data_IF_497714274611
#
_entry.id   IF_497714274611
#
_cell.length_a   1.000
_cell.length_b   1.000
_cell.length_c   1.000
_cell.angle_alpha   90.00
_cell.angle_beta   90.00
_cell.angle_gamma   90.00
#
_symmetry.space_group_name_H-M   'P 1'
#
loop_
_entity.id
_entity.type
_entity.pdbx_description
1 polymer ?
#
# COMPACT_ATOMS: atom_id res chain seq x y z
N UNK A 1 56.74 -23.62 -13.22
CA UNK A 1 55.24 -24.28 -12.67
C UNK A 1 54.29 -23.69 -13.88
N UNK A 2 54.41 -25.06 -15.37
CA UNK A 2 53.81 -24.46 -16.15
C UNK A 2 52.44 -24.79 -15.68
N UNK A 3 50.94 -24.10 -15.96
CA UNK A 3 49.58 -24.49 -15.96
C UNK A 3 49.33 -24.67 -17.24
N UNK A 4 48.75 -25.68 -18.29
CA UNK A 4 48.12 -25.90 -19.09
C UNK A 4 46.95 -25.50 -19.21
N UNK A 5 46.73 -24.41 -20.19
CA UNK A 5 45.12 -23.62 -20.80
C UNK A 5 44.48 -25.20 -21.55
N UNK A 6 43.35 -25.24 -20.17
CA UNK A 6 42.04 -26.48 -21.26
C UNK A 6 40.78 -24.93 -21.91
N UNK A 7 41.33 -25.56 -23.14
CA UNK A 7 40.64 -25.35 -23.79
C UNK A 7 39.32 -24.91 -23.88
N UNK A 8 38.26 -23.86 -23.71
CA UNK A 8 36.81 -24.18 -23.91
C UNK A 8 36.71 -24.24 -25.61
N UNK A 9 36.07 -25.30 -26.36
CA UNK A 9 36.01 -25.20 -27.18
C UNK A 9 33.93 -24.73 -27.40
N UNK A 10 34.06 -23.74 -27.75
CA UNK A 10 32.84 -23.07 -27.76
C UNK A 10 31.89 -23.96 -28.86
N UNK A 11 30.88 -24.43 -28.27
CA UNK A 11 29.83 -24.44 -29.37
C UNK A 11 29.59 -23.49 -30.21
N UNK A 12 30.05 -23.43 -31.40
CA UNK A 12 29.68 -22.14 -32.52
C UNK A 12 28.44 -23.45 -32.82
N UNK A 13 27.21 -22.58 -31.90
CA UNK A 13 25.89 -22.83 -32.92
C UNK A 13 26.20 -22.40 -34.06
N UNK A 14 25.31 -22.91 -35.34
CA UNK A 14 25.09 -22.17 -36.11
C UNK A 14 23.96 -21.32 -36.13
N UNK A 15 24.36 -20.18 -35.54
CA UNK A 15 23.23 -19.00 -35.68
C UNK A 15 22.66 -18.74 -37.11
N UNK A 16 23.34 -19.26 -38.09
CA UNK A 16 22.68 -18.75 -39.54
C UNK A 16 21.54 -19.93 -39.97
N UNK A 17 22.24 -21.05 -39.76
CA UNK A 17 21.01 -21.85 -40.47
C UNK A 17 19.85 -21.71 -39.69
N UNK A 18 19.74 -21.73 -38.24
CA UNK A 18 18.70 -21.33 -37.01
C UNK A 18 17.60 -20.17 -37.79
N UNK A 19 18.35 -19.31 -38.08
CA UNK A 19 17.23 -18.19 -38.57
C UNK A 19 17.09 -18.11 -40.17
N UNK A 20 17.67 -18.99 -40.81
CA UNK A 20 17.14 -19.38 -42.18
C UNK A 20 15.78 -20.44 -42.07
N UNK A 21 15.67 -21.72 -41.32
CA UNK A 21 14.74 -22.09 -40.83
C UNK A 21 13.46 -21.33 -40.52
N UNK A 22 13.63 -20.49 -39.67
CA UNK A 22 12.84 -19.53 -39.61
C UNK A 22 11.97 -18.57 -40.37
N UNK A 23 12.97 -17.90 -40.80
CA UNK A 23 12.69 -16.97 -42.39
C UNK A 23 12.00 -18.16 -43.26
N UNK A 24 12.09 -19.64 -43.54
CA UNK A 24 11.61 -20.23 -44.09
C UNK A 24 9.73 -20.83 -43.66
N UNK A 25 10.17 -21.24 -42.60
CA UNK A 25 8.59 -21.05 -41.75
C UNK A 25 8.12 -19.85 -42.02
N UNK A 26 7.88 -18.94 -41.45
CA UNK A 26 7.16 -17.34 -41.07
C UNK A 26 7.21 -16.61 -42.09
N UNK A 27 8.20 -16.71 -42.86
CA UNK A 27 8.59 -15.82 -44.25
C UNK A 27 9.39 -14.49 -43.34
N UNK A 28 9.76 -13.70 -44.03
CA UNK A 28 10.35 -12.31 -43.42
C UNK A 28 9.88 -11.02 -42.68
N UNK A 29 8.81 -11.10 -42.47
CA UNK A 29 8.30 -10.66 -41.13
C UNK A 29 8.64 -11.00 -39.59
N UNK A 30 8.46 -9.90 -39.11
CA UNK A 30 8.61 -10.36 -37.39
C UNK A 30 7.92 -11.45 -37.08
N UNK A 31 7.79 -12.40 -36.20
CA UNK A 31 6.93 -13.33 -35.77
C UNK A 31 6.64 -13.38 -34.32
N UNK A 32 5.48 -12.81 -33.99
CA UNK A 32 5.17 -12.78 -32.18
C UNK A 32 5.43 -14.44 -31.36
N UNK A 33 5.83 -14.05 -30.59
CA UNK A 33 5.74 -15.41 -29.65
C UNK A 33 4.78 -16.05 -29.14
N UNK A 34 3.50 -16.15 -29.23
CA UNK A 34 2.38 -17.06 -29.55
C UNK A 34 2.34 -17.69 -30.87
N UNK A 35 2.52 -17.33 -31.79
CA UNK A 35 2.74 -17.70 -33.25
C UNK A 35 4.08 -18.90 -33.58
N UNK A 36 5.09 -18.51 -32.86
CA UNK A 36 6.20 -19.51 -33.00
C UNK A 36 5.63 -20.76 -31.78
N UNK A 37 5.40 -20.47 -30.70
CA UNK A 37 4.46 -21.36 -29.68
C UNK A 37 3.48 -22.20 -30.33
N UNK A 38 2.68 -21.93 -31.15
CA UNK A 38 1.86 -23.15 -31.92
C UNK A 38 1.91 -23.66 -33.03
N UNK A 39 3.46 -23.15 -33.32
CA UNK A 39 4.30 -24.55 -34.67
C UNK A 39 5.05 -25.07 -33.41
N UNK A 40 5.59 -25.14 -32.66
CA UNK A 40 6.51 -25.46 -31.74
C UNK A 40 5.10 -26.99 -31.41
N UNK A 41 4.06 -26.58 -31.17
CA UNK A 41 2.95 -27.72 -30.57
C UNK A 41 2.59 -28.57 -31.98
N UNK A 42 2.45 -28.02 -32.88
CA UNK A 42 2.34 -28.48 -34.33
C UNK A 42 3.40 -29.66 -34.87
N UNK A 43 4.72 -28.76 -34.67
CA UNK A 43 6.08 -30.11 -35.04
C UNK A 43 6.02 -31.08 -33.95
N UNK A 44 5.79 -30.27 -32.53
CA UNK A 44 5.61 -32.10 -31.72
C UNK A 44 4.28 -33.16 -32.02
N UNK A 45 3.57 -32.40 -32.36
CA UNK A 45 2.35 -33.54 -32.98
C UNK A 45 3.55 -34.37 -34.46
N UNK A 46 3.94 -33.86 -34.98
CA UNK A 46 4.15 -34.55 -36.27
C UNK A 46 5.76 -35.39 -35.89
N UNK A 47 6.14 -34.92 -34.78
CA UNK A 47 7.37 -35.49 -33.79
C UNK A 47 6.88 -37.29 -33.34
N UNK A 48 6.01 -36.90 -32.31
CA UNK A 48 5.10 -37.82 -31.72
C UNK A 48 4.40 -39.06 -33.36
N UNK A 49 3.99 -38.46 -34.15
CA UNK A 49 3.41 -39.51 -35.02
C UNK A 49 4.67 -39.88 -35.83
N UNK A 50 5.90 -39.40 -36.42
CA UNK A 50 7.38 -39.72 -36.82
C UNK A 50 7.95 -40.78 -36.06
N UNK A 51 7.93 -40.72 -34.50
CA UNK A 51 8.13 -41.88 -33.59
C UNK A 51 7.16 -43.02 -33.48
N UNK A 52 5.94 -42.96 -33.79
CA UNK A 52 5.29 -44.18 -33.69
C UNK A 52 5.35 -44.79 -34.79
N UNK A 53 5.73 -44.20 -36.21
CA UNK A 53 6.09 -44.58 -37.31
C UNK A 53 7.66 -45.49 -37.39
N UNK A 54 8.43 -44.90 -36.30
CA UNK A 54 9.74 -45.49 -36.22
C UNK A 54 9.86 -46.84 -35.14
N UNK A 55 8.58 -46.64 -34.22
CA UNK A 55 8.14 -47.88 -33.21
C UNK A 55 7.92 -48.91 -34.34
N UNK A 56 6.91 -48.49 -35.15
CA UNK A 56 5.91 -49.27 -35.49
C UNK A 56 6.85 -50.70 -37.08
N UNK A 57 7.68 -49.77 -37.42
CA UNK A 57 9.04 -50.23 -38.31
C UNK A 57 10.03 -51.09 -37.73
N UNK A 58 10.13 -50.20 -36.55
CA UNK A 58 10.95 -51.22 -35.80
C UNK A 58 10.17 -52.99 -35.24
N UNK A 59 9.23 -52.49 -35.24
CA UNK A 59 8.54 -54.17 -34.75
C UNK A 59 8.25 -54.85 -36.00
N UNK A 60 7.97 -54.28 -37.08
CA UNK A 60 7.85 -54.95 -38.36
C UNK A 60 9.32 -56.16 -38.65
N UNK A 61 10.46 -55.06 -38.40
CA UNK A 61 11.70 -55.83 -38.10
C UNK A 61 11.85 -56.57 -37.60
N UNK A 62 11.51 -56.77 -36.15
CA UNK A 62 11.34 -58.23 -35.47
C UNK A 62 10.77 -59.26 -35.76
N UNK A 63 9.98 -59.66 -36.80
CA UNK A 63 8.92 -60.61 -37.34
C UNK A 63 9.95 -60.69 -38.29
N UNK A 64 11.08 -60.63 -38.59
CA UNK A 64 11.81 -61.32 -39.73
C UNK A 64 11.64 -62.98 -40.31
N UNK A 65 11.80 -63.60 -39.29
CA UNK A 65 11.24 -65.43 -39.73
C UNK A 65 10.02 -65.19 -40.59
N UNK A 66 9.30 -64.17 -40.95
CA UNK A 66 7.81 -64.29 -42.01
C UNK A 66 7.88 -63.09 -43.10
N UNK A 67 8.92 -62.62 -43.16
CA UNK A 67 9.39 -61.46 -44.18
C UNK A 67 9.95 -62.18 -45.52
N UNK A 68 9.48 -62.11 -46.31
CA UNK A 68 10.01 -61.86 -47.78
C UNK A 68 11.40 -60.87 -47.97
N UNK A 69 12.01 -60.90 -48.59
CA UNK A 69 13.56 -59.97 -48.60
C UNK A 69 12.79 -58.70 -48.97
N UNK A 70 12.02 -58.65 -50.07
CA UNK A 70 11.69 -57.45 -50.27
C UNK A 70 10.96 -56.51 -49.44
N UNK A 71 10.04 -57.34 -48.74
CA UNK A 71 9.00 -56.83 -47.54
C UNK A 71 10.40 -56.10 -46.42
N UNK A 72 11.43 -57.26 -46.45
CA UNK A 72 12.71 -56.67 -45.32
C UNK A 72 13.49 -55.54 -45.60
N UNK A 73 13.48 -55.48 -47.22
CA UNK A 73 14.41 -53.87 -47.44
C UNK A 73 13.53 -53.44 -47.43
N UNK A 74 12.50 -52.88 -47.71
CA UNK A 74 11.31 -51.67 -47.38
C UNK A 74 10.76 -51.58 -46.33
N UNK A 75 10.86 -52.38 -45.17
CA UNK A 75 11.07 -52.10 -43.83
C UNK A 75 12.05 -51.74 -43.27
N UNK A 76 13.03 -51.78 -43.90
CA UNK A 76 14.64 -51.29 -43.52
C UNK A 76 14.54 -49.85 -44.32
N UNK A 77 14.36 -49.32 -45.38
CA UNK A 77 14.08 -48.16 -46.03
C UNK A 77 12.93 -47.27 -45.11
N UNK A 78 12.13 -47.98 -44.56
CA UNK A 78 10.71 -46.93 -43.77
C UNK A 78 11.57 -46.67 -42.84
N UNK A 79 12.65 -47.10 -41.81
CA UNK A 79 13.09 -47.65 -40.57
C UNK A 79 14.01 -46.21 -40.51
N UNK A 80 14.67 -46.38 -42.20
CA UNK A 80 15.72 -44.73 -41.64
C UNK A 80 15.05 -43.84 -42.79
N UNK A 81 14.03 -43.55 -42.71
CA UNK A 81 13.33 -42.79 -43.37
C UNK A 81 13.15 -41.65 -42.28
N UNK A 82 11.98 -42.68 -41.24
CA UNK A 82 11.21 -42.44 -40.02
C UNK A 82 12.60 -41.58 -39.57
N UNK A 83 13.70 -42.43 -38.83
CA UNK A 83 14.65 -41.82 -38.34
C UNK A 83 15.25 -40.40 -39.00
N UNK A 84 15.29 -40.23 -40.44
CA UNK A 84 16.02 -38.68 -40.81
C UNK A 84 15.00 -37.91 -40.45
N UNK A 85 13.43 -38.34 -40.27
CA UNK A 85 12.04 -37.52 -39.81
C UNK A 85 12.21 -36.49 -38.71
N UNK A 86 12.56 -38.11 -37.78
CA UNK A 86 12.93 -37.64 -35.84
C UNK A 86 14.09 -36.82 -36.01
N UNK A 87 14.89 -36.94 -36.42
CA UNK A 87 15.79 -36.08 -36.57
C UNK A 87 15.98 -34.38 -37.08
N UNK A 88 15.38 -34.29 -38.18
CA UNK A 88 14.43 -33.56 -38.60
C UNK A 88 13.58 -32.61 -37.64
N UNK A 89 13.12 -33.18 -37.26
CA UNK A 89 11.78 -32.83 -36.31
C UNK A 89 12.39 -31.73 -35.13
N UNK A 90 12.95 -33.18 -34.50
CA UNK A 90 13.41 -32.63 -33.30
C UNK A 90 14.56 -31.12 -33.80
N UNK A 91 15.33 -31.00 -34.29
CA UNK A 91 16.09 -30.57 -34.62
C UNK A 91 15.21 -29.02 -34.87
N UNK A 92 14.35 -28.49 -35.94
CA UNK A 92 12.94 -27.78 -35.83
C UNK A 92 12.71 -27.45 -34.80
N UNK A 93 12.42 -28.19 -33.67
CA UNK A 93 11.90 -27.75 -32.77
C UNK A 93 12.88 -27.22 -31.51
N UNK A 94 14.28 -27.07 -31.40
CA UNK A 94 15.17 -26.56 -31.13
C UNK A 94 15.15 -25.25 -31.40
N UNK A 95 15.33 -24.89 -33.33
CA UNK A 95 15.67 -24.08 -33.14
C UNK A 95 14.40 -22.91 -33.07
N UNK A 96 12.78 -23.86 -33.23
CA UNK A 96 11.70 -22.79 -32.90
C UNK A 96 11.55 -22.10 -31.27
N UNK A 97 12.26 -23.33 -30.30
CA UNK A 97 12.09 -22.99 -29.12
C UNK A 97 13.10 -21.76 -28.55
N UNK A 98 14.91 -21.96 -29.80
CA UNK A 98 15.61 -20.35 -29.53
C UNK A 98 14.75 -19.20 -30.05
N UNK A 99 14.14 -19.31 -30.80
CA UNK A 99 13.44 -18.28 -31.55
C UNK A 99 12.29 -17.70 -30.54
N UNK A 100 11.85 -18.24 -29.79
CA UNK A 100 10.72 -18.30 -29.05
C UNK A 100 10.69 -17.72 -28.14
N UNK A 101 12.10 -17.63 -27.02
CA UNK A 101 12.98 -17.51 -26.45
C UNK A 101 12.80 -15.84 -26.89
N UNK A 102 14.01 -15.70 -28.20
CA UNK A 102 14.27 -14.34 -28.26
C UNK A 102 12.96 -13.64 -28.61
N UNK A 103 11.66 -14.13 -29.22
CA UNK A 103 11.41 -13.28 -29.51
C UNK A 103 9.97 -12.52 -28.69
N UNK A 104 9.81 -13.48 -27.65
CA UNK A 104 9.44 -13.26 -25.91
C UNK A 104 9.91 -12.17 -25.27
N UNK A 105 11.84 -11.91 -25.63
CA UNK A 105 12.72 -10.79 -24.95
C UNK A 105 12.32 -9.53 -26.06
N UNK A 106 12.19 -9.69 -27.32
CA UNK A 106 12.08 -8.73 -27.94
C UNK A 106 10.84 -7.90 -27.56
N UNK A 107 9.48 -8.42 -27.41
CA UNK A 107 8.52 -8.40 -26.94
C UNK A 107 7.93 -7.78 -25.59
N UNK A 108 9.04 -8.16 -24.84
CA UNK A 108 8.62 -7.52 -23.61
C UNK A 108 10.09 -6.52 -23.65
N UNK A 109 11.17 -6.33 -24.07
CA UNK A 109 12.02 -5.17 -24.52
C UNK A 109 11.22 -4.33 -24.67
N UNK A 110 10.38 -4.23 -26.03
CA UNK A 110 9.74 -3.12 -26.41
C UNK A 110 8.50 -2.70 -25.88
N UNK A 111 7.52 -3.41 -24.92
CA UNK A 111 6.75 -3.06 -23.93
C UNK A 111 7.19 -2.20 -22.67
N UNK A 112 8.54 -2.42 -21.80
CA UNK A 112 9.13 -2.24 -21.46
C UNK A 112 9.51 -0.37 -21.87
N UNK A 113 10.30 -0.64 -23.11
CA UNK A 113 10.44 0.53 -23.82
C UNK A 113 9.26 1.80 -23.65
N UNK A 114 7.92 0.94 -24.58
CA UNK A 114 6.82 2.21 -24.23
C UNK A 114 6.59 2.55 -23.15
N UNK A 115 6.37 1.60 -21.76
CA UNK A 115 6.21 2.24 -20.68
C UNK A 115 7.20 2.98 -20.52
N UNK A 116 8.28 3.21 -20.53
CA UNK A 116 9.64 3.92 -19.46
C UNK A 116 9.03 5.06 -20.77
N UNK A 117 9.24 5.69 -22.19
CA UNK A 117 8.81 6.58 -22.49
C UNK A 117 7.65 7.21 -22.17
N UNK A 118 6.04 6.15 -21.89
CA UNK A 118 4.74 6.87 -21.37
C UNK A 118 5.85 7.88 -20.04
N UNK A 119 6.14 6.84 -19.10
CA UNK A 119 6.79 7.52 -17.72
C UNK A 119 7.29 8.83 -17.72
N UNK A 120 8.58 8.63 -18.47
CA UNK A 120 9.55 9.98 -18.56
C UNK A 120 8.62 10.98 -19.07
N UNK A 121 7.51 11.12 -20.51
CA UNK A 121 6.59 11.89 -20.80
C UNK A 121 6.14 12.45 -19.72
N UNK A 122 5.49 11.71 -18.54
CA UNK A 122 4.50 12.04 -17.68
C UNK A 122 5.47 13.05 -16.57
N UNK A 123 6.56 12.47 -16.56
CA UNK A 123 7.15 13.23 -15.49
C UNK A 123 7.51 14.46 -15.97
N UNK A 124 8.12 14.66 -17.42
CA UNK A 124 8.69 15.89 -18.13
C UNK A 124 7.34 16.96 -18.22
N UNK A 125 5.62 16.57 -18.62
CA UNK A 125 5.15 17.33 -19.13
C UNK A 125 4.39 17.71 -17.85
N UNK A 126 3.67 16.67 -17.57
CA UNK A 126 2.26 16.85 -16.47
C UNK A 126 3.00 17.21 -15.38
N UNK A 127 4.28 16.59 -14.49
CA UNK A 127 4.57 16.76 -13.73
C UNK A 127 4.76 18.74 -13.42
N UNK A 128 5.28 18.83 -14.57
CA UNK A 128 5.94 20.90 -14.69
C UNK A 128 4.44 21.29 -14.38
N UNK A 129 3.46 20.56 -15.52
CA UNK A 129 1.89 21.61 -15.34
C UNK A 129 1.58 21.43 -13.48
N UNK A 130 1.68 20.38 -13.07
CA UNK A 130 1.14 20.33 -11.78
C UNK A 130 2.35 21.24 -10.71
N UNK A 131 3.29 21.42 -10.91
CA UNK A 131 4.11 22.55 -10.17
C UNK A 131 4.03 23.47 -10.81
N UNK A 132 3.57 24.46 -11.97
CA UNK A 132 2.95 25.34 -12.24
C UNK A 132 1.96 25.91 -11.68
N UNK A 133 0.73 24.92 -11.82
CA UNK A 133 -0.57 25.00 -10.81
C UNK A 133 -0.21 24.96 -9.15
N UNK A 134 0.69 24.38 -8.82
CA UNK A 134 0.89 24.18 -7.31
C UNK A 134 1.70 25.77 -7.01
N UNK A 135 2.54 26.75 -7.71
CA UNK A 135 3.04 27.64 -7.40
C UNK A 135 2.05 29.02 -7.80
N UNK A 136 1.04 28.17 -8.95
CA UNK A 136 0.04 29.74 -8.76
C UNK A 136 -1.02 29.21 -7.13
N UNK A 137 -1.82 28.16 -6.94
CA UNK A 137 -1.71 28.44 -5.62
C UNK A 137 -1.44 28.69 -4.41
N UNK A 138 0.04 28.52 -4.41
CA UNK A 138 0.82 28.95 -3.16
C UNK A 138 0.83 30.55 -3.11
N UNK A 139 1.28 30.87 -4.31
CA UNK A 139 0.97 32.51 -4.50
C UNK A 139 -0.54 33.24 -3.96
N UNK A 140 -1.62 32.55 -4.20
CA UNK A 140 -2.89 32.78 -3.72
C UNK A 140 -2.61 32.38 -2.25
N UNK A 141 -2.76 32.01 -1.87
CA UNK A 141 -2.59 31.55 -0.13
C UNK A 141 -1.37 32.63 0.36
N UNK A 142 -0.45 32.52 0.24
CA UNK A 142 0.47 33.38 0.93
C UNK A 142 -0.19 34.87 0.33
N UNK A 143 -1.20 35.24 0.16
CA UNK A 143 -1.87 36.55 -0.17
C UNK A 143 -2.94 36.47 0.70
N UNK A 144 -3.98 35.47 0.85
CA UNK A 144 -4.54 35.21 1.75
C UNK A 144 -3.50 35.19 3.51
N UNK A 145 -2.88 34.68 3.88
CA UNK A 145 -2.09 34.71 5.18
C UNK A 145 -1.60 36.00 5.39
N UNK A 146 -0.86 36.71 4.14
CA UNK A 146 -0.21 38.36 4.13
C UNK A 146 -1.54 39.01 5.02
N UNK A 147 -2.77 38.67 4.11
CA UNK A 147 -4.17 39.64 4.66
C UNK A 147 -4.43 39.25 6.40
N UNK A 148 -4.18 38.15 6.29
CA UNK A 148 -4.60 37.39 7.81
C UNK A 148 -3.25 37.95 8.77
N UNK A 149 -1.86 38.16 8.97
CA UNK A 149 -1.15 38.89 9.23
C UNK A 149 -1.10 39.95 9.70
N UNK A 150 -1.36 40.97 8.41
CA UNK A 150 -1.79 42.62 8.51
C UNK A 150 -3.22 42.10 9.66
N UNK A 151 -4.14 41.63 9.44
CA UNK A 151 -5.37 41.91 10.73
C UNK A 151 -4.48 41.76 11.74
N UNK A 152 -3.63 40.61 12.17
CA UNK A 152 -3.08 40.31 13.34
C UNK A 152 -2.38 41.55 13.80
N UNK A 153 -1.53 42.07 13.18
CA UNK A 153 -0.75 43.16 13.54
C UNK A 153 -1.15 44.21 13.46
N UNK A 154 -2.66 45.08 12.96
CA UNK A 154 -3.38 45.66 13.24
C UNK A 154 -4.05 45.59 14.79
N UNK A 155 -4.26 44.02 15.14
CA UNK A 155 -5.23 44.26 16.25
C UNK A 155 -4.32 44.16 17.48
N UNK A 156 -3.16 43.78 17.66
CA UNK A 156 -1.97 44.08 18.34
C UNK A 156 -1.50 45.32 18.46
N UNK A 157 -1.61 46.10 17.48
CA UNK A 157 -1.38 47.30 17.51
C UNK A 157 -2.42 48.20 18.22
N UNK A 158 -3.18 48.22 17.94
CA UNK A 158 -4.73 48.92 18.63
C UNK A 158 -4.82 48.19 20.09
N UNK A 159 -4.77 47.06 20.24
CA UNK A 159 -4.73 46.61 21.77
C UNK A 159 -3.56 47.00 22.79
N UNK A 160 -2.27 47.40 21.66
CA UNK A 160 -1.12 48.30 22.86
C UNK A 160 -1.50 49.22 23.13
N UNK A 161 -2.22 50.56 21.97
CA UNK A 161 -2.74 51.47 22.12
C UNK A 161 -3.79 51.49 23.40
N UNK A 162 -5.23 50.29 23.08
CA UNK A 162 -5.72 50.62 24.50
C UNK A 162 -5.22 49.91 25.99
N UNK A 163 -4.31 49.40 25.92
CA UNK A 163 -3.38 49.03 27.34
C UNK A 163 -3.17 50.56 28.00
N UNK A 164 -2.76 51.13 27.06
CA UNK A 164 -2.08 52.71 27.44
C UNK A 164 -3.36 53.37 27.68
N UNK A 165 -4.27 53.46 27.01
CA UNK A 165 -5.63 54.58 26.84
C UNK A 165 -6.80 53.77 26.57
N UNK A 166 -7.33 53.11 28.24
CA UNK A 166 -8.50 52.00 28.06
C UNK A 166 -9.96 52.74 27.78
N UNK A 167 -10.25 53.03 26.40
CA UNK A 167 -10.99 53.83 25.47
C UNK A 167 -12.27 52.88 25.64
N UNK A 168 -12.12 51.74 25.05
CA UNK A 168 -12.77 50.17 24.65
C UNK A 168 -12.19 49.00 25.28
N UNK A 169 -13.00 47.92 25.51
CA UNK A 169 -12.14 46.71 25.13
C UNK A 169 -11.17 46.14 24.73
N UNK A 170 -10.62 45.21 24.80
CA UNK A 170 -9.39 44.73 23.73
C UNK A 170 -10.48 44.34 22.49
N UNK A 171 -9.83 44.29 21.51
CA UNK A 171 -10.22 43.51 20.18
C UNK A 171 -9.94 42.10 20.85
N UNK A 172 -10.54 41.10 20.43
CA UNK A 172 -10.17 40.04 20.69
C UNK A 172 -9.31 39.06 19.17
N UNK A 173 -8.58 38.93 18.81
CA UNK A 173 -7.66 37.96 18.18
C UNK A 173 -8.42 37.12 17.08
N UNK A 174 -8.23 37.35 15.56
CA UNK A 174 -9.25 36.05 14.58
C UNK A 174 -8.60 34.62 14.84
N UNK A 175 -7.71 34.12 15.70
CA UNK A 175 -7.20 32.80 15.82
C UNK A 175 -8.21 32.57 17.05
N UNK A 176 -8.67 33.14 18.15
CA UNK A 176 -9.49 32.99 19.20
C UNK A 176 -10.75 33.23 18.93
N UNK A 177 -11.19 34.26 17.36
CA UNK A 177 -12.73 34.09 17.65
C UNK A 177 -12.73 33.02 16.90
N UNK A 178 -12.49 32.59 15.59
CA UNK A 178 -12.71 31.85 14.52
C UNK A 178 -11.62 30.22 14.67
N UNK A 179 -10.23 30.06 15.15
CA UNK A 179 -9.63 29.02 14.93
C UNK A 179 -9.52 28.38 17.04
N UNK A 180 -10.26 28.76 17.48
CA UNK A 180 -10.23 27.75 18.53
C UNK A 180 -11.72 27.53 18.69
N UNK A 181 -11.28 26.08 19.34
CA UNK A 181 -12.50 25.06 19.75
C UNK A 181 -13.60 25.69 20.50
N UNK A 182 -14.94 25.43 20.72
CA UNK A 182 -15.46 25.70 21.92
C UNK A 182 -15.16 25.29 23.26
N UNK A 183 -15.59 25.91 23.98
CA UNK A 183 -14.90 25.27 25.46
C UNK A 183 -16.06 24.19 25.63
N UNK A 184 -15.78 23.19 25.99
CA UNK A 184 -16.48 21.87 26.54
C UNK A 184 -17.11 21.56 28.23
N UNK A 185 -18.57 22.09 28.12
CA UNK A 185 -18.69 21.93 29.65
C UNK A 185 -18.93 20.07 29.78
N UNK A 186 -18.16 19.45 30.80
CA UNK A 186 -19.03 18.37 30.99
C UNK A 186 -19.76 18.44 32.60
N UNK A 187 -21.16 18.12 31.92
CA UNK A 187 -22.24 18.21 33.04
C UNK A 187 -21.92 17.57 34.56
N UNK A 188 -22.26 18.02 35.14
CA UNK A 188 -22.49 17.56 36.45
C UNK A 188 -22.95 15.70 36.38
N UNK A 189 -22.57 14.77 36.89
CA UNK A 189 -23.04 13.67 36.94
C UNK A 189 -23.60 12.91 38.76
N UNK A 190 -24.74 12.96 38.42
CA UNK A 190 -25.54 12.91 40.62
C UNK A 190 -25.98 11.52 39.84
N UNK A 191 -25.64 10.24 40.38
CA UNK A 191 -26.08 9.06 41.40
C UNK A 191 -26.00 8.76 42.69
N UNK A 192 -27.68 8.13 42.53
CA UNK A 192 -28.43 7.94 43.80
C UNK A 192 -27.18 6.51 44.56
N UNK A 193 -26.67 6.88 45.65
CA UNK A 193 -26.10 6.25 46.41
C UNK A 193 -26.92 5.97 47.53
N UNK A 194 -26.67 4.50 47.91
CA UNK A 194 -27.61 4.36 49.39
C UNK A 194 -27.10 4.27 50.66
N UNK A 195 -26.96 5.32 51.29
CA UNK A 195 -26.58 5.70 52.40
C UNK A 195 -26.62 4.79 54.19
N UNK A 196 -26.36 4.56 54.62
CA UNK A 196 -26.63 4.32 56.33
C UNK A 196 -26.62 5.55 56.98
N UNK A 197 -27.62 5.42 57.21
CA UNK A 197 -28.44 7.00 58.18
C UNK A 197 -28.72 6.30 59.61
N UNK A 198 -28.30 7.02 61.29
CA UNK A 198 -28.59 6.46 61.82
C UNK A 198 -29.49 7.49 63.20
N UNK A 199 -30.57 6.83 63.45
CA UNK A 199 -31.38 8.22 64.33
C UNK A 199 -31.04 7.84 65.61
N UNK A 200 -30.15 9.01 66.14
CA UNK A 200 -30.20 8.67 67.38
C UNK A 200 -30.90 9.22 68.47
N UNK A 201 -31.16 8.14 68.71
CA UNK A 201 -32.62 7.61 70.03
C UNK A 201 -32.66 9.01 71.35
N UNK A 202 -31.81 9.89 71.48
CA UNK A 202 -31.53 11.02 72.16
C UNK A 202 -31.87 12.33 71.98
N UNK A 203 -31.10 12.09 70.93
CA UNK A 203 -31.37 13.54 70.33
C UNK A 203 -32.38 14.12 68.80
N UNK A 204 -33.33 12.61 68.65
CA UNK A 204 -33.67 12.46 67.37
C UNK A 204 -33.18 12.53 66.11
N UNK A 205 -32.09 13.36 66.10
CA UNK A 205 -31.30 13.37 64.47
C UNK A 205 -30.88 12.22 63.96
N UNK A 206 -30.79 12.70 62.61
CA UNK A 206 -30.53 11.82 61.59
C UNK A 206 -29.25 11.79 61.82
N UNK A 207 -27.99 11.22 61.93
CA UNK A 207 -26.30 10.89 61.99
C UNK A 207 -25.83 10.09 60.86
N UNK A 208 -24.89 10.69 59.85
CA UNK A 208 -23.96 9.51 59.11
C UNK A 208 -23.36 8.73 59.34
N UNK A 209 -23.72 7.50 58.88
CA UNK A 209 -23.36 5.93 59.41
C UNK A 209 -21.55 6.04 58.76
N UNK A 210 -20.77 6.10 59.17
CA UNK A 210 -19.39 5.92 58.67
C UNK A 210 -18.60 4.85 59.07
N UNK A 211 -18.79 3.91 59.98
CA UNK A 211 -18.39 3.22 60.73
C UNK A 211 -19.57 1.40 60.47
N UNK A 212 -18.30 0.57 60.15
CA UNK A 212 -19.00 -0.81 59.68
C UNK A 212 -18.12 -1.99 60.35
N UNK A 213 -19.26 -2.86 60.37
CA UNK A 213 -18.71 -4.28 60.73
C UNK A 213 -19.34 -5.28 59.76
N UNK A 214 -18.20 -6.43 59.62
CA UNK A 214 -18.95 -7.67 58.69
C UNK A 214 -19.29 -8.26 59.86
N UNK A 215 -20.77 -9.18 59.77
CA UNK A 215 -21.37 -9.77 60.73
C UNK A 215 -22.34 -11.42 59.62
N UNK A 216 -21.56 -12.40 59.91
CA UNK A 216 -21.91 -13.23 58.48
C UNK A 216 -22.18 -13.23 57.67
N UNK A 217 -21.00 -12.43 57.23
CA UNK A 217 -21.03 -11.64 55.81
C UNK A 217 -21.36 -11.05 54.74
N UNK A 218 -22.40 -10.18 56.13
CA UNK A 218 -23.22 -8.96 55.94
C UNK A 218 -22.63 -7.44 56.32
N UNK A 219 -22.54 -6.77 55.87
CA UNK A 219 -22.26 -5.55 56.16
C UNK A 219 -23.21 -4.62 57.24
N UNK A 220 -23.24 -4.25 58.42
CA UNK A 220 -24.18 -4.07 59.52
C UNK A 220 -23.20 -2.50 60.15
N UNK A 221 -24.15 -1.64 59.94
CA UNK A 221 -23.77 -0.24 60.82
C UNK A 221 -23.23 -0.76 62.58
N UNK A 222 -21.95 0.36 62.66
CA UNK A 222 -22.07 0.25 64.23
C UNK A 222 -21.08 1.59 64.49
N UNK A 223 -21.41 1.62 66.35
CA UNK A 223 -21.12 3.21 66.84
C UNK A 223 -19.58 3.50 67.13
N UNK A 224 -18.66 2.73 66.35
CA UNK A 224 -17.48 2.69 66.47
C UNK A 224 -16.91 2.27 67.68
N UNK A 225 -17.75 1.38 68.67
CA UNK A 225 -17.06 0.83 69.47
C UNK A 225 -17.23 -0.59 69.31
N UNK A 226 -17.65 -0.90 68.00
CA UNK A 226 -18.21 -2.13 68.05
C UNK A 226 -19.75 -2.59 68.06
N UNK A 227 -20.40 -1.92 68.57
CA UNK A 227 -21.93 -1.88 68.69
C UNK A 227 -22.81 -1.78 67.95
N UNK A 228 -23.95 -2.96 67.48
CA UNK A 228 -24.58 -2.18 66.11
C UNK A 228 -24.97 -1.80 66.55
N UNK A 229 -25.46 -0.88 65.63
CA UNK A 229 -26.27 0.22 65.12
C UNK A 229 -28.07 -0.24 65.29
N UNK A 230 -28.70 -0.71 66.03
CA UNK A 230 -29.97 -1.24 65.90
C UNK A 230 -30.93 -0.31 65.03
N UNK A 231 -31.22 0.71 64.98
CA UNK A 231 -31.75 1.50 64.68
C UNK A 231 -31.14 2.19 63.30
N UNK A 232 -30.53 1.66 62.46
CA UNK A 232 -29.13 2.66 61.00
C UNK A 232 -30.38 1.80 60.41
N UNK A 233 -30.75 2.65 59.48
CA UNK A 233 -31.10 2.62 57.86
C UNK A 233 -30.94 2.76 56.62
N UNK A 234 -31.11 2.55 55.62
CA UNK A 234 -30.58 2.87 54.31
C UNK A 234 -31.33 3.85 53.80
N UNK A 235 -30.80 5.22 53.08
CA UNK A 235 -31.34 6.46 52.51
C UNK A 235 -31.13 6.38 50.50
N UNK A 236 -31.52 7.15 49.89
CA UNK A 236 -30.79 7.17 48.41
C UNK A 236 -30.42 8.50 48.87
N UNK A 237 -29.32 9.30 48.48
CA UNK A 237 -29.54 10.74 48.26
C UNK A 237 -28.57 10.60 47.05
N UNK A 238 -28.72 11.96 46.63
CA UNK A 238 -28.04 12.42 44.90
C UNK A 238 -26.77 12.61 45.51
N UNK A 239 -25.79 11.88 45.46
CA UNK A 239 -24.79 12.32 45.69
C UNK A 239 -24.14 12.62 44.26
N UNK A 240 -23.03 13.77 44.09
CA UNK A 240 -22.37 14.34 43.12
C UNK A 240 -21.12 13.06 42.81
N UNK A 241 -20.88 12.59 41.72
CA UNK A 241 -20.16 11.97 41.50
C UNK A 241 -19.33 12.76 40.68
N UNK A 242 -19.35 13.37 39.59
CA UNK A 242 -18.93 14.25 39.28
C UNK A 242 -18.58 15.23 38.79
N UNK A 243 -18.10 16.41 39.33
CA UNK A 243 -18.24 17.92 39.31
C UNK A 243 -18.23 18.72 38.08
N UNK A 244 -19.13 19.73 37.38
CA UNK A 244 -18.53 20.58 36.24
C UNK A 244 -17.64 20.72 36.63
N UNK A 245 -16.94 20.64 35.27
CA UNK A 245 -15.50 20.82 34.78
C UNK A 245 -15.55 21.38 33.38
N UNK A 246 -15.32 22.67 33.03
CA UNK A 246 -14.88 23.36 31.72
C UNK A 246 -13.86 23.13 31.47
N UNK A 247 -13.44 22.36 30.32
CA UNK A 247 -12.06 22.30 29.66
C UNK A 247 -12.25 23.09 28.43
N UNK A 248 -11.19 23.94 28.21
CA UNK A 248 -10.79 25.02 27.63
C UNK A 248 -10.66 24.39 26.14
N UNK A 249 -11.31 24.97 24.98
CA UNK A 249 -11.20 24.82 23.93
C UNK A 249 -9.84 24.95 23.39
N UNK A 250 -9.15 23.61 22.46
CA UNK A 250 -7.92 24.15 22.16
C UNK A 250 -7.98 25.17 20.46
N UNK A 251 -6.79 25.81 20.49
CA UNK A 251 -6.72 27.18 19.71
C UNK A 251 -6.18 26.04 18.44
N UNK A 252 -6.23 26.22 17.16
CA UNK A 252 -5.25 25.66 15.98
C UNK A 252 -4.18 26.38 16.09
N UNK A 253 -2.84 25.76 15.32
CA UNK A 253 -1.54 26.30 15.51
C UNK A 253 -1.72 27.85 14.96
N UNK A 254 -0.85 28.45 14.36
CA UNK A 254 -0.86 30.11 14.01
C UNK A 254 -0.61 30.02 12.36
N UNK A 255 -1.17 30.39 11.66
CA UNK A 255 -0.99 30.10 10.05
C UNK A 255 0.74 30.91 9.97
N UNK A 256 1.05 31.95 10.96
CA UNK A 256 2.13 32.30 10.30
C UNK A 256 3.47 31.19 10.63
N UNK A 257 3.24 29.92 10.99
CA UNK A 257 4.24 28.81 10.93
C UNK A 257 4.38 27.94 9.66
N UNK A 258 3.15 28.29 8.74
CA UNK A 258 3.03 27.54 7.49
C UNK A 258 4.31 28.17 6.40
N UNK A 259 4.78 26.77 6.22
CA UNK A 259 5.82 27.17 5.06
C UNK A 259 5.21 26.63 3.65
N UNK A 260 5.40 27.40 2.54
CA UNK A 260 4.82 27.38 1.21
C UNK A 260 6.04 27.39 0.61
N UNK A 261 6.88 26.33 0.47
CA UNK A 261 8.00 25.96 -0.24
C UNK A 261 8.15 26.53 -2.04
N UNK A 262 8.57 27.13 -3.09
CA UNK A 262 8.85 26.67 -4.51
C UNK A 262 8.29 25.73 -4.57
N UNK A 263 7.42 25.46 -5.77
CA UNK A 263 6.91 24.58 -6.87
C UNK A 263 8.51 23.75 -7.75
N UNK A 264 9.42 25.22 -7.86
CA UNK A 264 11.00 24.92 -8.56
C UNK A 264 12.23 24.80 -7.81
N UNK A 265 13.08 24.47 -8.34
CA UNK A 265 14.25 24.62 -7.37
C UNK A 265 14.78 25.63 -7.96
N UNK A 266 15.28 26.35 -6.56
CA UNK A 266 15.25 28.00 -7.51
C UNK A 266 14.56 29.42 -7.90
N UNK A 267 13.20 28.24 -7.80
CA UNK A 267 11.96 30.00 -7.76
C UNK A 267 11.98 30.53 -6.38
N UNK A 268 11.37 31.18 -6.01
CA UNK A 268 10.91 32.02 -5.05
C UNK A 268 9.94 31.28 -4.36
N UNK A 269 10.38 31.58 -3.14
CA UNK A 269 9.20 31.06 -1.79
C UNK A 269 7.90 31.99 -1.97
N UNK A 270 7.29 31.21 -1.34
CA UNK A 270 5.96 31.78 -1.49
C UNK A 270 5.66 32.83 -0.12
N UNK A 271 5.74 31.64 0.90
CA UNK A 271 5.41 32.01 2.06
C UNK A 271 6.36 31.36 3.41
N UNK A 272 6.88 31.93 4.67
CA UNK A 272 6.75 33.83 4.48
C UNK A 272 7.21 34.17 3.30
N UNK A 273 7.14 35.71 3.05
CA UNK A 273 8.15 35.97 2.01
C UNK A 273 8.99 36.43 2.74
N UNK A 274 10.07 36.34 2.00
CA UNK A 274 11.39 36.94 2.23
C UNK A 274 11.71 38.23 2.29
N UNK A 275 11.43 39.24 3.55
CA UNK A 275 11.65 40.96 3.26
C UNK A 275 12.56 41.22 2.72
#
# INVERSE_FOLDING_TARGET
>A
MARRSHGARGFQMNIGTDMDLIKRIFGSKPVGAAAIFREIAKTNADLDKARARLRAAAAALADIAVMTDGEHAAALADQTEATRLVARLEARIAALQDAHVAAQKVEADAALLARAKAAKRTVEVEAAKLLDRYDALAAELADVLGGLRAIREETDAVNAELRRNPVHSHVKDYGTLHRKHPDQLTPERREKRKKWVYRNRWTGCEEDVAVFTYVDGEKVPTDGRGNILANAYQIEEDVVVQSERVRAGMSLPSLDDIYLPPGRVGSKQHWPRES
#
